data_IF_570178777552
#
_entry.id   IF_570178777552
#
_cell.length_a   1.000
_cell.length_b   1.000
_cell.length_c   1.000
_cell.angle_alpha   90.00
_cell.angle_beta   90.00
_cell.angle_gamma   90.00
#
_symmetry.space_group_name_H-M   'P 1'
#
loop_
_entity.id
_entity.type
_entity.pdbx_description
1 polymer ?
#
# COMPACT_ATOMS: atom_id res chain seq x y z
N UNK A 1 46.23 22.50 15.12
CA UNK A 1 44.51 22.47 14.91
C UNK A 1 44.48 20.91 13.94
N UNK A 2 43.95 19.72 14.81
CA UNK A 2 43.45 18.56 14.34
C UNK A 2 42.00 18.86 14.85
N UNK A 3 41.39 18.92 14.22
CA UNK A 3 39.53 18.91 14.57
C UNK A 3 39.19 17.57 14.87
N UNK A 4 38.84 17.28 15.19
CA UNK A 4 38.26 15.67 16.12
C UNK A 4 37.32 15.80 15.32
N UNK A 5 37.14 14.81 14.26
CA UNK A 5 35.80 14.34 13.50
C UNK A 5 34.72 13.90 14.66
N UNK A 6 33.60 14.80 14.99
CA UNK A 6 32.68 14.61 15.76
C UNK A 6 31.65 13.30 14.54
N UNK A 7 31.57 12.07 15.21
CA UNK A 7 31.08 10.74 15.05
C UNK A 7 29.63 11.45 15.79
N UNK A 8 29.10 12.00 14.49
CA UNK A 8 27.55 12.00 14.43
C UNK A 8 26.96 10.54 14.33
N UNK A 9 26.64 9.98 15.03
CA UNK A 9 25.60 8.31 15.08
C UNK A 9 25.13 8.64 14.03
N UNK A 10 25.00 8.35 13.00
CA UNK A 10 24.16 8.56 12.06
C UNK A 10 22.61 7.82 12.55
N UNK A 11 21.32 8.23 12.38
CA UNK A 11 20.28 7.69 12.69
C UNK A 11 19.86 6.35 11.49
N UNK A 12 19.23 5.47 12.06
CA UNK A 12 18.22 4.26 11.13
C UNK A 12 17.91 4.85 9.53
N UNK A 13 17.10 5.96 10.00
CA UNK A 13 16.61 6.45 9.16
C UNK A 13 17.50 6.99 8.26
N UNK A 14 18.85 7.61 8.42
CA UNK A 14 19.68 8.15 7.55
C UNK A 14 20.35 7.28 6.97
N UNK A 15 20.61 6.00 7.62
CA UNK A 15 21.28 4.84 7.02
C UNK A 15 20.59 4.67 5.81
N UNK A 16 19.18 4.12 6.19
CA UNK A 16 18.17 3.65 5.04
C UNK A 16 18.21 4.43 3.99
N UNK A 17 17.89 6.28 3.93
CA UNK A 17 17.96 6.51 3.12
C UNK A 17 19.26 6.62 2.34
N UNK A 18 20.34 6.06 2.53
CA UNK A 18 21.76 6.52 1.79
C UNK A 18 21.41 4.98 0.95
N UNK A 19 21.29 3.88 1.65
CA UNK A 19 20.90 2.25 0.99
C UNK A 19 20.30 2.21 0.35
N UNK A 20 18.82 2.62 0.30
CA UNK A 20 17.69 2.28 -0.29
C UNK A 20 18.07 2.33 -1.97
N UNK A 21 18.23 3.49 -2.50
CA UNK A 21 18.22 3.73 -3.61
C UNK A 21 19.28 2.52 -4.11
N UNK A 22 20.58 1.79 -3.53
CA UNK A 22 21.29 0.84 -4.27
C UNK A 22 20.52 -0.45 -4.29
N UNK A 23 20.30 -0.87 -3.37
CA UNK A 23 19.50 -2.12 -2.78
C UNK A 23 17.89 -2.17 -4.12
N UNK A 24 17.22 -0.80 -3.99
CA UNK A 24 16.57 -0.93 -4.99
C UNK A 24 17.10 -1.18 -6.24
N UNK A 25 17.69 -0.90 -6.79
CA UNK A 25 18.70 -0.73 -7.96
C UNK A 25 18.94 -2.35 -7.90
N UNK A 26 19.22 -2.61 -7.43
CA UNK A 26 19.49 -4.75 -7.03
C UNK A 26 18.44 -5.71 -7.37
N UNK A 27 17.25 -5.10 -6.74
CA UNK A 27 15.92 -5.54 -6.32
C UNK A 27 15.45 -5.66 -7.91
N UNK A 28 15.61 -4.47 -8.54
CA UNK A 28 14.73 -4.05 -10.06
C UNK A 28 15.68 -4.90 -11.11
N UNK A 29 17.07 -4.96 -10.93
CA UNK A 29 17.54 -5.94 -11.31
C UNK A 29 17.51 -7.41 -11.58
N UNK A 30 17.52 -7.69 -10.10
CA UNK A 30 16.93 -9.23 -10.33
C UNK A 30 15.61 -9.26 -10.42
N UNK A 31 14.76 -8.67 -10.37
CA UNK A 31 13.15 -8.60 -11.22
C UNK A 31 12.96 -8.97 -12.53
N UNK A 32 14.10 -8.40 -13.27
CA UNK A 32 14.01 -8.33 -14.98
C UNK A 32 14.13 -9.90 -15.15
N UNK A 33 14.60 -10.53 -14.77
CA UNK A 33 14.82 -12.19 -15.65
C UNK A 33 14.08 -13.25 -13.82
N UNK A 34 13.43 -12.30 -13.07
CA UNK A 34 12.63 -13.36 -11.70
C UNK A 34 11.72 -14.36 -12.56
N UNK A 35 12.03 -15.18 -11.74
CA UNK A 35 11.02 -16.51 -11.64
C UNK A 35 9.75 -16.76 -10.71
N UNK A 36 8.89 -17.57 -10.40
CA UNK A 36 8.60 -17.68 -9.04
C UNK A 36 9.77 -18.36 -8.42
N UNK A 37 10.38 -19.08 -8.92
CA UNK A 37 11.82 -20.02 -7.75
C UNK A 37 12.19 -18.54 -7.44
N UNK A 38 12.71 -17.90 -7.98
CA UNK A 38 13.35 -16.42 -7.32
C UNK A 38 12.99 -15.95 -6.45
N UNK A 39 11.41 -15.63 -6.36
CA UNK A 39 10.67 -15.12 -5.63
C UNK A 39 10.87 -15.88 -4.10
N UNK A 40 10.37 -17.50 -4.24
CA UNK A 40 10.22 -18.29 -3.36
C UNK A 40 11.68 -18.16 -2.73
N UNK A 41 12.81 -18.33 -2.95
CA UNK A 41 14.20 -18.18 -2.48
C UNK A 41 14.69 -16.99 -1.79
N UNK A 42 13.96 -15.74 -2.38
CA UNK A 42 14.22 -14.74 -1.74
C UNK A 42 13.62 -14.40 -0.09
N UNK A 43 11.79 -14.62 -0.31
CA UNK A 43 11.40 -14.83 0.69
C UNK A 43 11.91 -15.56 1.76
N UNK A 44 12.84 -16.93 1.70
CA UNK A 44 13.08 -17.85 2.07
C UNK A 44 14.71 -17.38 3.14
N UNK A 45 15.29 -16.56 2.14
CA UNK A 45 16.33 -15.61 2.77
C UNK A 45 16.21 -14.44 3.84
N UNK A 46 15.06 -13.62 2.79
CA UNK A 46 14.26 -12.47 4.36
C UNK A 46 14.11 -13.25 5.03
N UNK A 47 13.27 -14.32 5.18
CA UNK A 47 12.57 -14.92 6.54
C UNK A 47 13.73 -14.60 7.78
N UNK A 48 14.94 -15.07 7.40
CA UNK A 48 16.15 -14.86 8.60
C UNK A 48 16.20 -13.57 8.73
N UNK A 49 16.15 -12.31 8.09
CA UNK A 49 16.01 -10.99 8.36
C UNK A 49 14.93 -9.82 8.92
N UNK A 50 13.86 -10.63 8.97
CA UNK A 50 12.68 -10.64 8.97
C UNK A 50 12.39 -8.96 10.03
N UNK A 51 13.33 -8.22 10.25
CA UNK A 51 13.18 -6.64 11.11
C UNK A 51 13.53 -5.88 9.79
N UNK A 52 14.18 -6.33 9.29
CA UNK A 52 14.79 -5.03 7.89
C UNK A 52 13.77 -4.69 6.90
N UNK A 53 13.16 -3.87 7.29
CA UNK A 53 11.62 -3.17 6.54
C UNK A 53 12.15 -2.64 5.11
N UNK A 54 12.97 -2.23 5.30
CA UNK A 54 13.56 -1.40 3.88
C UNK A 54 13.61 -2.39 3.11
N UNK A 55 14.21 -3.47 3.22
CA UNK A 55 14.65 -4.36 2.39
C UNK A 55 13.27 -4.82 1.81
N UNK A 56 12.17 -5.59 2.60
CA UNK A 56 11.39 -5.97 1.87
C UNK A 56 10.63 -4.85 1.68
N UNK A 57 10.31 -3.52 1.72
CA UNK A 57 9.59 -2.25 0.56
C UNK A 57 10.23 -2.72 -0.73
N UNK A 58 11.78 -2.51 -1.00
CA UNK A 58 12.16 -2.79 -1.88
C UNK A 58 12.09 -3.85 -2.66
N UNK A 59 11.77 -5.02 -2.21
CA UNK A 59 11.23 -6.24 -2.42
C UNK A 59 9.82 -6.28 -3.19
N UNK A 60 9.05 -5.84 -2.12
CA UNK A 60 7.53 -5.32 -3.14
C UNK A 60 7.34 -4.54 -3.73
N UNK A 61 8.41 -3.28 -3.86
CA UNK A 61 8.37 -2.15 -4.53
C UNK A 61 9.03 -3.02 -6.19
N UNK A 62 10.02 -3.47 -6.30
CA UNK A 62 10.79 -4.29 -7.50
C UNK A 62 9.94 -5.18 -8.22
N UNK A 63 9.63 -5.88 -7.13
CA UNK A 63 9.19 -7.36 -8.12
C UNK A 63 7.32 -7.58 -9.04
N UNK A 64 7.29 -7.93 -9.74
CA UNK A 64 5.85 -7.82 -10.64
C UNK A 64 4.89 -8.49 -10.11
N UNK A 65 3.79 -7.44 -9.97
CA UNK A 65 2.51 -8.27 -8.80
C UNK A 65 1.76 -9.61 -9.22
N UNK A 66 2.04 -10.23 -10.21
CA UNK A 66 1.73 -11.63 -10.92
C UNK A 66 2.40 -12.56 -9.77
N UNK A 67 4.19 -12.54 -9.91
CA UNK A 67 4.93 -12.93 -8.81
C UNK A 67 4.65 -13.32 -7.55
N UNK A 68 4.31 -11.89 -7.21
CA UNK A 68 3.79 -11.69 -5.29
C UNK A 68 2.81 -11.92 -5.26
N UNK A 69 1.60 -11.86 -6.03
CA UNK A 69 0.27 -12.41 -5.47
C UNK A 69 -0.08 -14.04 -4.94
N UNK A 70 0.69 -15.20 -5.75
CA UNK A 70 0.82 -16.09 -4.92
C UNK A 70 1.14 -16.02 -3.42
N UNK A 71 2.15 -15.30 -3.26
CA UNK A 71 2.48 -15.04 -2.07
C UNK A 71 1.73 -14.10 -0.84
N UNK A 72 0.95 -13.55 -1.15
CA UNK A 72 0.35 -12.64 -0.56
C UNK A 72 0.06 -12.42 1.26
N UNK A 73 -0.39 -14.09 1.43
CA UNK A 73 -0.42 -14.07 2.99
C UNK A 73 0.75 -14.04 3.43
N UNK A 74 1.98 -14.95 3.06
CA UNK A 74 3.14 -15.15 3.18
C UNK A 74 4.09 -13.18 3.86
N UNK A 75 3.40 -12.69 2.78
CA UNK A 75 3.99 -11.27 2.95
C UNK A 75 3.25 -10.38 3.79
N UNK A 76 2.15 -10.79 3.30
CA UNK A 76 1.45 -9.82 5.04
C UNK A 76 2.12 -10.11 6.52
N UNK A 77 1.98 -11.95 6.79
CA UNK A 77 2.94 -12.06 8.14
C UNK A 77 3.99 -11.63 8.15
N UNK A 78 5.14 -11.32 7.45
CA UNK A 78 6.29 -10.72 7.13
C UNK A 78 6.32 -9.04 7.17
N UNK A 79 5.39 -8.67 7.03
CA UNK A 79 4.91 -6.69 6.83
C UNK A 79 4.54 -6.30 8.26
N UNK A 80 3.91 -7.59 9.15
CA UNK A 80 3.46 -7.79 10.43
C UNK A 80 4.61 -7.61 11.53
N UNK A 81 5.71 -7.90 11.06
CA UNK A 81 6.72 -8.08 12.03
C UNK A 81 7.68 -7.09 11.79
N UNK A 82 7.35 -6.03 11.16
CA UNK A 82 7.94 -4.68 10.70
C UNK A 82 7.48 -3.43 11.50
N UNK A 83 8.31 -2.35 11.48
CA UNK A 83 7.58 -1.50 11.90
C UNK A 83 6.56 -0.26 11.36
N UNK A 84 7.40 -0.03 9.52
CA UNK A 84 6.72 0.75 9.12
C UNK A 84 5.98 -0.23 7.95
N UNK A 85 4.19 -0.61 8.92
CA UNK A 85 3.31 -1.42 7.89
C UNK A 85 2.64 -0.68 7.09
N UNK A 86 2.31 0.04 7.49
CA UNK A 86 1.30 0.98 6.32
C UNK A 86 1.69 1.57 5.44
N UNK A 87 3.30 1.68 5.27
CA UNK A 87 3.84 1.64 3.67
C UNK A 87 3.91 0.68 3.12
N UNK A 88 4.43 -0.46 3.42
CA UNK A 88 4.63 -1.96 3.04
C UNK A 88 2.92 -2.24 2.51
N UNK A 89 2.19 -2.23 3.23
CA UNK A 89 1.04 -2.85 3.02
C UNK A 89 0.82 -2.01 1.56
N UNK A 90 0.78 -0.53 1.64
CA UNK A 90 0.79 0.57 0.52
C UNK A 90 0.99 0.05 -0.64
N UNK A 91 2.49 -0.40 -0.73
CA UNK A 91 2.72 -0.50 -1.86
C UNK A 91 3.16 -2.37 -2.13
N UNK A 92 2.68 -2.94 -1.17
CA UNK A 92 1.85 -4.29 -1.68
C UNK A 92 0.85 -4.44 -2.18
N UNK A 93 -0.24 -2.89 -1.78
CA UNK A 93 -1.70 -3.22 -2.70
C UNK A 93 -1.53 -2.49 -4.02
N UNK A 94 -0.80 -1.62 -4.58
CA UNK A 94 -0.41 -1.47 -5.70
C UNK A 94 0.42 -2.84 -6.33
N UNK A 95 0.61 -3.50 -5.90
CA UNK A 95 1.46 -4.46 -6.61
C UNK A 95 -0.03 -5.76 -7.11
N UNK A 96 -0.91 -5.59 -5.74
CA UNK A 96 -1.88 -7.14 -6.43
C UNK A 96 -3.17 -6.15 -7.08
N UNK A 97 -2.84 -4.95 -7.59
CA UNK A 97 -3.56 -3.94 -8.73
C UNK A 97 -3.06 -4.93 -10.34
N UNK A 98 -1.71 -5.41 -10.00
CA UNK A 98 -1.56 -5.85 -11.74
C UNK A 98 -1.98 -7.55 -11.29
N UNK A 99 -2.09 -8.36 -10.30
CA UNK A 99 -2.64 -9.73 -10.39
C UNK A 99 -3.34 -9.71 -8.68
N UNK A 100 -4.78 -10.39 -8.83
CA UNK A 100 -4.63 -10.59 -7.44
C UNK A 100 -4.29 -11.33 -6.31
N UNK A 101 -5.14 -11.29 -5.05
CA UNK A 101 -4.14 -12.50 -4.16
C UNK A 101 -5.26 -13.74 -4.63
N UNK A 102 -4.96 -15.11 -4.63
CA UNK A 102 -5.34 -16.50 -4.68
C UNK A 102 -6.64 -16.33 -3.92
N UNK A 103 -7.44 -16.68 -4.77
CA UNK A 103 -9.36 -16.76 -4.17
C UNK A 103 -9.64 -16.89 -2.98
N UNK A 104 -9.18 -17.84 -2.10
CA UNK A 104 -8.90 -18.15 -0.70
C UNK A 104 -8.85 -17.41 0.15
N UNK A 105 -7.88 -16.26 -0.35
CA UNK A 105 -6.76 -15.48 0.40
C UNK A 105 -7.77 -14.11 0.34
N UNK A 106 -8.20 -13.69 -0.52
CA UNK A 106 -8.51 -12.38 -0.93
C UNK A 106 -9.24 -11.75 0.30
N UNK A 107 -10.39 -12.40 0.43
CA UNK A 107 -10.96 -11.49 1.79
C UNK A 107 -10.22 -11.83 3.32
N UNK A 108 -9.23 -12.87 3.40
CA UNK A 108 -8.49 -12.82 4.56
C UNK A 108 -7.29 -11.77 4.63
N UNK A 109 -6.84 -11.44 3.62
CA UNK A 109 -5.54 -10.50 3.32
C UNK A 109 -6.87 -9.18 3.69
N UNK A 110 -7.86 -9.01 2.64
CA UNK A 110 -8.85 -7.72 3.12
C UNK A 110 -8.70 -6.78 4.20
N UNK A 111 -9.06 -8.21 5.48
CA UNK A 111 -9.28 -8.07 6.32
C UNK A 111 -8.11 -7.75 7.49
N UNK A 112 -7.48 -8.64 7.12
CA UNK A 112 -5.63 -8.14 7.72
C UNK A 112 -5.38 -6.52 8.06
N UNK A 113 -5.32 -6.51 6.37
CA UNK A 113 -4.66 -5.07 6.15
C UNK A 113 -5.49 -4.27 6.61
N UNK A 114 -6.59 -4.26 6.15
CA UNK A 114 -7.61 -3.36 6.69
C UNK A 114 -7.52 -2.72 7.82
N UNK A 115 -7.54 -3.78 8.65
CA UNK A 115 -7.74 -3.89 10.42
C UNK A 115 -6.51 -2.61 11.00
N UNK A 116 -5.52 -2.65 9.98
CA UNK A 116 -4.70 -2.30 10.13
C UNK A 116 -4.35 -0.64 9.88
N UNK A 117 -4.75 -0.31 8.54
CA UNK A 117 -4.81 0.99 7.91
C UNK A 117 -6.13 1.82 8.79
N UNK A 118 -7.36 0.92 8.78
CA UNK A 118 -8.27 2.16 9.48
C UNK A 118 -8.35 2.34 10.96
N UNK A 119 -7.04 2.08 11.76
CA UNK A 119 -6.86 2.57 12.80
C UNK A 119 -5.65 3.88 13.08
N UNK A 120 -5.03 3.77 12.12
CA UNK A 120 -4.52 5.40 11.12
C UNK A 120 -4.52 6.45 11.82
N UNK A 121 -3.81 7.19 12.70
CA UNK A 121 -4.65 8.07 13.04
C UNK A 121 -4.20 9.35 12.55
N UNK A 122 -3.20 9.44 12.08
CA UNK A 122 -2.83 10.23 10.95
C UNK A 122 -3.23 9.93 9.51
N UNK A 123 -4.21 10.94 8.99
CA UNK A 123 -5.28 11.38 8.00
C UNK A 123 -4.35 10.98 7.18
N UNK A 124 -3.29 11.68 6.51
CA UNK A 124 -2.47 11.63 5.50
C UNK A 124 -1.99 10.24 5.33
N UNK A 125 -1.23 9.49 5.76
CA UNK A 125 -0.79 8.52 5.99
C UNK A 125 -1.88 7.38 5.75
N UNK A 126 -3.24 7.57 6.46
CA UNK A 126 -4.39 6.74 6.09
C UNK A 126 -4.88 6.92 4.34
N UNK A 127 -5.13 8.70 4.22
CA UNK A 127 -5.52 8.24 2.52
C UNK A 127 -4.70 8.42 1.48
N UNK A 128 -3.19 8.45 2.19
CA UNK A 128 -2.37 7.76 0.80
C UNK A 128 -2.54 6.06 0.80
N UNK A 129 -2.90 5.15 2.18
CA UNK A 129 -3.18 3.91 1.61
C UNK A 129 -4.32 3.90 1.27
N UNK A 130 -5.65 4.58 1.52
CA UNK A 130 -6.85 4.07 1.24
C UNK A 130 -6.89 4.39 -0.49
N UNK A 131 -6.26 5.57 -0.80
CA UNK A 131 -5.45 5.62 -2.38
C UNK A 131 -5.22 4.02 -3.15
N UNK A 132 -4.14 3.57 -2.76
CA UNK A 132 -3.83 2.53 -3.29
C UNK A 132 -4.69 1.40 -2.86
N UNK A 133 -5.68 1.15 -1.85
CA UNK A 133 -6.60 0.22 -1.46
C UNK A 133 -7.37 0.31 -2.60
N UNK A 134 -8.33 1.43 -2.56
CA UNK A 134 -9.23 1.39 -3.67
C UNK A 134 -8.74 1.03 -5.17
N UNK A 135 -7.56 1.20 -5.49
CA UNK A 135 -7.08 0.55 -6.58
C UNK A 135 -7.36 -1.10 -7.03
N UNK A 136 -6.76 -1.42 -5.76
CA UNK A 136 -6.93 -2.82 -6.12
C UNK A 136 -8.90 -3.50 -5.43
N UNK A 137 -9.42 -2.59 -4.69
CA UNK A 137 -10.90 -3.11 -4.39
C UNK A 137 -10.97 -2.78 -5.88
N UNK A 138 -11.32 -1.95 -6.77
CA UNK A 138 -11.96 -1.43 -8.02
C UNK A 138 -11.76 -2.56 -8.81
N UNK A 139 -10.29 -3.13 -8.86
CA UNK A 139 -9.75 -3.98 -10.24
C UNK A 139 -10.29 -5.54 -9.72
N UNK A 140 -10.02 -5.52 -8.23
CA UNK A 140 -10.25 -7.18 -8.05
C UNK A 140 -11.73 -7.51 -7.46
N UNK A 141 -11.95 -6.72 -6.58
CA UNK A 141 -13.35 -6.72 -5.10
C UNK A 141 -14.60 -6.38 -5.54
N UNK A 142 -15.66 -7.18 -5.36
CA UNK A 142 -17.10 -6.13 -5.37
C UNK A 142 -17.33 -4.64 -4.96
N UNK A 143 -17.78 -4.44 -5.73
CA UNK A 143 -18.19 -2.72 -5.29
C UNK A 143 -19.26 -2.47 -3.61
N UNK A 144 -19.32 -3.45 -3.52
CA UNK A 144 -19.42 -3.26 -1.71
C UNK A 144 -18.68 -3.33 -0.76
N UNK A 145 -17.07 -3.48 -1.31
CA UNK A 145 -16.37 -3.09 -0.42
C UNK A 145 -15.47 -1.93 -1.07
N UNK A 146 -15.39 -1.37 -1.89
CA UNK A 146 -14.84 0.08 -2.08
C UNK A 146 -16.17 0.80 -1.58
N UNK A 147 -17.76 0.71 -1.20
CA UNK A 147 -18.41 1.22 -0.75
C UNK A 147 -17.90 1.78 0.72
N UNK A 148 -17.61 0.50 1.46
CA UNK A 148 -17.21 0.07 2.55
C UNK A 148 -16.42 1.36 3.01
N UNK A 149 -15.02 1.32 2.06
CA UNK A 149 -13.76 1.89 2.41
C UNK A 149 -14.35 3.44 2.13
N UNK A 150 -15.22 3.63 1.29
CA UNK A 150 -15.57 5.12 0.60
C UNK A 150 -16.45 6.17 2.32
N UNK A 151 -17.27 4.85 2.87
CA UNK A 151 -17.62 5.06 4.33
C UNK A 151 -16.73 5.55 5.45
N UNK A 152 -15.57 4.63 4.73
CA UNK A 152 -14.11 5.21 6.20
C UNK A 152 -13.47 5.58 5.72
N UNK A 153 -13.48 6.31 4.79
CA UNK A 153 -12.50 7.55 4.38
C UNK A 153 -13.68 8.68 5.06
N UNK A 154 -15.11 8.81 4.87
CA UNK A 154 -15.86 10.20 4.83
C UNK A 154 -15.53 10.20 6.55
N UNK A 155 -15.56 9.40 7.27
CA UNK A 155 -15.15 9.00 8.82
C UNK A 155 -13.87 9.83 8.94
N UNK A 156 -12.91 9.02 8.10
CA UNK A 156 -11.67 9.94 8.42
C UNK A 156 -11.81 11.47 8.70
N UNK A 157 -11.91 11.52 7.13
CA UNK A 157 -11.76 13.22 6.85
C UNK A 157 -13.01 14.23 7.70
N UNK A 158 -14.27 12.91 8.38
CA UNK A 158 -14.77 13.86 8.88
C UNK A 158 -14.33 13.89 10.77
N UNK A 159 -13.42 13.28 10.85
CA UNK A 159 -12.29 13.88 12.47
C UNK A 159 -11.26 14.65 12.21
N UNK A 160 -10.97 14.83 10.94
CA UNK A 160 -9.99 15.66 10.76
C UNK A 160 -10.39 17.12 10.91
N UNK A 161 -9.65 17.67 11.70
CA UNK A 161 -9.50 18.96 12.15
C UNK A 161 -8.98 20.25 11.34
N UNK A 162 -8.54 20.11 9.75
CA UNK A 162 -8.46 20.53 8.76
C UNK A 162 -8.18 19.93 7.38
N UNK A 163 -8.43 20.91 6.41
CA UNK A 163 -8.41 20.00 5.33
C UNK A 163 -7.29 20.77 4.44
N UNK A 164 -6.17 20.45 4.34
CA UNK A 164 -4.77 20.97 3.55
C UNK A 164 -4.93 20.68 2.08
N UNK A 165 -3.95 21.45 1.28
CA UNK A 165 -3.69 20.98 -0.06
C UNK A 165 -3.05 19.52 -0.33
N UNK A 166 -2.28 18.69 0.62
CA UNK A 166 -1.63 17.36 0.52
C UNK A 166 -3.25 16.25 0.57
N UNK A 167 -4.12 16.42 1.44
CA UNK A 167 -5.28 15.75 1.69
C UNK A 167 -6.01 16.00 0.26
N UNK A 168 -6.12 17.44 -0.13
CA UNK A 168 -7.21 17.43 -1.30
C UNK A 168 -6.30 16.29 -2.85
N UNK A 169 -5.05 16.34 -2.40
CA UNK A 169 -4.23 16.04 -3.54
C UNK A 169 -4.41 14.19 -3.91
N UNK A 170 -4.68 13.79 -2.48
CA UNK A 170 -4.46 12.30 -2.23
C UNK A 170 -6.21 11.46 -2.12
N UNK A 171 -7.27 12.95 -2.10
CA UNK A 171 -8.46 12.68 -2.12
C UNK A 171 -8.90 12.20 -3.55
N UNK A 172 -8.34 13.60 -4.31
CA UNK A 172 -8.64 13.41 -6.02
C UNK A 172 -8.40 11.89 -6.42
N UNK A 173 -7.13 11.55 -5.91
CA UNK A 173 -6.50 10.51 -6.54
C UNK A 173 -7.75 9.09 -5.80
N UNK A 174 -7.82 9.09 -4.91
CA UNK A 174 -9.31 8.64 -4.53
C UNK A 174 -10.42 8.71 -5.55
N UNK A 175 -10.59 9.41 -5.78
CA UNK A 175 -11.69 9.53 -6.36
C UNK A 175 -11.31 9.64 -7.95
N UNK A 176 -10.52 9.79 -8.57
CA UNK A 176 -9.80 9.71 -10.57
C UNK A 176 -9.84 8.15 -10.35
N UNK A 177 -9.49 7.36 -9.65
CA UNK A 177 -9.63 6.29 -9.76
C UNK A 177 -10.69 5.37 -9.53
N UNK A 178 -12.09 6.11 -8.76
CA UNK A 178 -13.10 5.16 -9.13
C UNK A 178 -14.06 5.65 -9.55
N UNK A 179 -13.57 6.80 -10.36
CA UNK A 179 -14.53 7.35 -12.15
C UNK A 179 -13.67 6.59 -13.10
N UNK A 180 -12.49 5.99 -13.39
CA UNK A 180 -11.57 5.49 -14.20
C UNK A 180 -12.39 4.51 -14.50
N UNK A 181 -11.92 3.37 -13.11
CA UNK A 181 -13.29 2.68 -13.51
C UNK A 181 -14.84 2.29 -13.67
N UNK A 182 -15.36 3.24 -12.66
CA UNK A 182 -16.88 3.38 -13.63
C UNK A 182 -16.88 3.69 -14.63
N UNK A 183 -15.88 4.45 -15.78
CA UNK A 183 -16.17 4.46 -17.07
C UNK A 183 -16.33 3.16 -17.69
N UNK A 184 -15.07 1.87 -16.85
CA UNK A 184 -15.10 0.61 -17.26
C UNK A 184 -16.35 -0.49 -17.18
N UNK A 185 -16.79 -0.04 -16.01
CA UNK A 185 -17.80 -1.12 -15.18
C UNK A 185 -19.41 -0.22 -15.29
N UNK A 186 -20.09 -0.25 -16.25
CA UNK A 186 -21.36 0.43 -15.98
C UNK A 186 -22.22 0.57 -14.58
N UNK A 187 -21.94 -0.73 -14.21
CA UNK A 187 -22.64 -0.64 -12.76
C UNK A 187 -22.47 0.24 -11.25
N UNK A 188 -20.92 0.93 -11.36
CA UNK A 188 -20.50 2.03 -10.36
C UNK A 188 -21.34 3.32 -10.98
N UNK A 189 -21.95 3.77 -12.00
CA UNK A 189 -22.42 4.46 -12.23
C UNK A 189 -23.68 4.39 -11.77
N UNK A 190 -24.46 3.12 -10.64
CA UNK A 190 -25.89 3.16 -10.48
C UNK A 190 -25.58 2.34 -8.82
N UNK A 191 -24.24 2.43 -8.62
CA UNK A 191 -24.28 2.35 -7.27
C UNK A 191 -23.18 2.54 -6.17
N UNK A 192 -22.08 3.33 -7.05
CA UNK A 192 -21.42 3.63 -6.08
C UNK A 192 -20.97 5.39 -6.38
N UNK A 193 -21.47 6.00 -7.43
CA UNK A 193 -21.92 7.08 -8.02
C UNK A 193 -22.48 8.10 -7.44
N UNK A 194 -23.62 7.10 -7.35
CA UNK A 194 -25.45 7.79 -6.63
C UNK A 194 -24.97 7.82 -4.61
N UNK A 195 -24.08 6.89 -4.05
CA UNK A 195 -24.22 7.12 -3.27
C UNK A 195 -23.64 8.05 -2.53
N UNK A 196 -24.65 8.00 -0.97
CA UNK A 196 -24.85 9.03 -0.15
C UNK A 196 -23.03 9.55 0.54
N UNK A 197 -22.26 8.87 0.05
CA UNK A 197 -20.82 8.45 0.47
C UNK A 197 -20.04 9.03 -0.20
N UNK A 198 -20.59 8.70 -1.65
CA UNK A 198 -19.32 9.29 -2.46
C UNK A 198 -20.10 10.79 -3.00
N UNK A 199 -21.58 11.62 -3.11
CA UNK A 199 -21.96 12.40 -2.69
C UNK A 199 -21.56 13.19 -1.28
N UNK A 200 -21.07 12.64 -0.87
CA UNK A 200 -20.65 13.94 0.16
C UNK A 200 -19.68 15.40 0.39
N UNK A 201 -20.77 16.21 0.67
CA UNK A 201 -20.00 17.71 0.36
C UNK A 201 -18.49 17.97 1.08
N UNK A 202 -17.83 17.22 1.81
CA UNK A 202 -16.37 17.04 2.14
C UNK A 202 -15.82 16.31 1.32
N UNK A 203 -15.88 15.64 0.27
CA UNK A 203 -15.32 15.07 -0.83
C UNK A 203 -15.09 16.12 -2.26
N UNK A 204 -15.94 17.27 -1.90
CA UNK A 204 -15.37 18.28 -3.10
C UNK A 204 -15.53 19.21 -3.08
#
# INVERSE_FOLDING_TARGET
AVQYYTQTESTESDLQAIHAPGVHWLMKSIALAATEQHVDLLFHQYKQYAENSMVLEQMVTAFPGKLLAKHTMALVQLIRQTNHKEELFRCLSLKLVEAPPPAHDKLVFLNEVWSTITRLDDVHAYLRCAAAFVALLVAHYSSREVVILLKDVVRHLNAADAMDAALFVSLERVMEVIIMEARRQSHYFTTIIPSSEFLVRRLF
#
